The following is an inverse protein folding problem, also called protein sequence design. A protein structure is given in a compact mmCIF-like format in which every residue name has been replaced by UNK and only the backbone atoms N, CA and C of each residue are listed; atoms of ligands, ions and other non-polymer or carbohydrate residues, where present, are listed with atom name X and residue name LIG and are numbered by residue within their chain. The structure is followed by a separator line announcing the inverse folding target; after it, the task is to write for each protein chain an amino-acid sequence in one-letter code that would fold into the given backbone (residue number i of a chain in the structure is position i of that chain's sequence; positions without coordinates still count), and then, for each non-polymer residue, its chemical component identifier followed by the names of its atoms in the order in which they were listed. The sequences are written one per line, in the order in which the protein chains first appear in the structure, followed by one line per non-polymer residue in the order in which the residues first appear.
data_IF_871098837257
#
_entry.id   IF_871098837257
#
_cell.length_a   1.000
_cell.length_b   1.000
_cell.length_c   1.000
_cell.angle_alpha   90.00
_cell.angle_beta   90.00
_cell.angle_gamma   90.00
#
_symmetry.space_group_name_H-M   'P 1'
#
loop_
_entity.id
_entity.type
_entity.pdbx_description
1 polymer ?
#
# COMPACT_ATOMS: atom_id res chain seq x y z
N UNK A 1 9.49 6.03 24.37
CA UNK A 1 7.94 5.65 23.68
C UNK A 1 8.15 5.14 22.55
N UNK A 2 7.82 3.93 22.16
CA UNK A 2 8.00 3.36 21.34
C UNK A 2 6.59 2.95 20.64
N UNK A 3 5.52 3.65 20.22
CA UNK A 3 4.07 2.87 20.22
C UNK A 3 4.55 2.22 18.15
N UNK A 4 4.10 1.15 18.65
CA UNK A 4 4.60 0.14 17.22
C UNK A 4 2.65 -0.04 16.90
N UNK A 5 1.93 0.13 16.18
CA UNK A 5 0.62 -0.09 15.27
C UNK A 5 0.73 -1.38 14.49
N UNK A 6 0.88 -2.74 15.27
CA UNK A 6 0.97 -4.17 14.50
C UNK A 6 -0.29 -4.54 14.12
N UNK A 7 -0.85 -4.09 12.67
CA UNK A 7 -2.00 -4.69 12.16
C UNK A 7 -1.18 -4.72 11.05
N UNK A 8 -2.05 -6.29 10.65
CA UNK A 8 -1.53 -6.97 9.33
C UNK A 8 -3.04 -6.41 8.07
N UNK A 9 -1.98 -5.95 7.35
CA UNK A 9 -2.37 -5.40 5.89
C UNK A 9 -3.38 -6.50 5.33
N UNK A 10 -4.70 -6.26 4.77
CA UNK A 10 -5.63 -7.41 4.10
C UNK A 10 -4.99 -7.55 2.48
N UNK A 11 -3.70 -7.03 2.23
CA UNK A 11 -3.07 -7.33 1.12
C UNK A 11 -1.59 -7.77 1.10
N UNK A 12 -0.58 -7.87 0.01
CA UNK A 12 0.40 -7.75 0.10
C UNK A 12 1.10 -6.82 0.00
N UNK A 13 2.53 -5.87 0.21
CA UNK A 13 2.67 -5.03 -0.34
C UNK A 13 4.40 -4.98 -0.58
N UNK A 14 4.72 -4.14 -1.27
CA UNK A 14 6.46 -4.06 -1.79
C UNK A 14 6.57 -3.36 -0.30
N UNK A 15 7.17 -4.41 0.96
CA UNK A 15 7.85 -3.93 2.00
C UNK A 15 9.13 -3.00 1.77
N UNK A 16 9.71 -3.51 0.66
CA UNK A 16 10.95 -2.59 0.66
C UNK A 16 10.74 -0.97 0.17
N UNK A 17 9.68 -0.82 -0.45
CA UNK A 17 9.79 0.54 -1.42
C UNK A 17 8.73 1.24 -0.36
N UNK A 18 7.98 1.44 0.96
CA UNK A 18 7.99 1.67 1.78
C UNK A 18 8.53 3.26 1.99
N UNK A 19 7.38 4.27 1.86
CA UNK A 19 7.82 5.92 2.22
C UNK A 19 7.11 6.19 3.12
N UNK A 20 8.00 6.61 4.30
CA UNK A 20 7.07 7.82 5.24
C UNK A 20 7.51 8.88 4.86
N UNK A 21 6.16 10.12 5.77
CA UNK A 21 6.94 11.42 5.72
C UNK A 21 6.78 12.16 7.06
N UNK A 22 6.58 12.60 7.31
CA UNK A 22 6.72 13.71 8.74
C UNK A 22 6.13 14.99 8.37
N UNK A 23 5.19 15.88 8.38
CA UNK A 23 4.69 17.21 8.19
C UNK A 23 3.92 17.58 9.03
N UNK A 24 3.97 18.54 9.59
CA UNK A 24 2.93 19.27 10.49
C UNK A 24 2.11 18.75 11.65
N UNK A 25 2.82 17.56 12.35
CA UNK A 25 2.36 17.06 13.08
C UNK A 25 1.77 15.35 13.06
N UNK A 26 1.80 15.17 11.46
CA UNK A 26 1.17 14.44 10.84
C UNK A 26 1.98 13.02 9.94
N UNK A 27 1.88 11.37 10.56
CA UNK A 27 2.44 11.15 9.96
C UNK A 27 2.02 10.40 9.01
N UNK A 28 2.73 9.94 7.16
CA UNK A 28 2.08 9.46 6.65
C UNK A 28 2.52 8.52 5.92
N UNK A 29 2.00 7.69 5.99
CA UNK A 29 2.69 6.01 5.07
C UNK A 29 2.51 5.47 3.83
N UNK A 30 3.13 5.64 2.89
CA UNK A 30 2.36 5.21 1.75
C UNK A 30 3.51 4.06 1.60
N UNK A 31 2.13 2.91 1.00
CA UNK A 31 2.26 1.51 1.42
C UNK A 31 2.05 0.93 -0.14
N UNK A 32 2.67 0.68 -1.18
CA UNK A 32 3.13 0.24 -2.55
C UNK A 32 2.41 -1.27 -2.69
N UNK A 33 1.07 -1.41 -3.05
CA UNK A 33 0.46 -2.68 -3.69
C UNK A 33 2.02 -3.78 -4.08
N UNK A 34 1.57 -4.95 -3.63
CA UNK A 34 2.27 -5.67 -4.55
C UNK A 34 1.86 -6.05 -5.88
N UNK A 35 2.78 -6.22 -7.02
CA UNK A 35 2.61 -6.30 -8.39
C UNK A 35 1.60 -7.09 -8.54
N UNK A 36 1.63 -8.20 -8.19
CA UNK A 36 0.73 -9.36 -8.13
C UNK A 36 -0.99 -9.05 -7.67
N UNK A 37 -1.31 -7.95 -7.29
CA UNK A 37 -2.36 -7.54 -7.21
C UNK A 37 -3.04 -6.22 -8.29
N UNK A 38 -2.19 -6.23 -9.00
CA UNK A 38 -2.88 -5.32 -10.30
C UNK A 38 -3.73 -5.84 -10.88
N UNK A 39 -5.40 -5.07 -11.31
CA UNK A 39 -6.17 -5.63 -11.37
C UNK A 39 -6.06 -5.87 -12.91
N UNK A 40 -6.60 -7.02 -13.29
CA UNK A 40 -6.24 -7.70 -14.82
C UNK A 40 -7.36 -6.63 -15.34
N UNK A 41 -7.48 -5.97 -16.15
CA UNK A 41 -7.75 -5.08 -16.99
C UNK A 41 -8.93 -6.49 -17.65
N UNK A 42 -10.17 -6.06 -17.33
CA UNK A 42 -11.65 -7.00 -18.37
C UNK A 42 -11.45 -5.92 -19.58
N UNK A 43 -11.05 -6.66 -20.58
CA UNK A 43 -11.57 -6.09 -21.85
C UNK A 43 -12.68 -6.57 -22.23
N UNK A 44 -13.29 -6.03 -22.20
CA UNK A 44 -15.13 -5.98 -22.94
C UNK A 44 -14.88 -6.16 -24.16
N UNK A 45 -14.86 -6.90 -24.97
CA UNK A 45 -15.37 -6.92 -26.32
C UNK A 45 -16.78 -6.51 -26.51
N UNK A 46 -16.90 -5.49 -26.90
CA UNK A 46 -18.34 -5.38 -27.46
C UNK A 46 -18.39 -5.81 -28.93
N UNK A 47 -19.61 -6.82 -28.91
CA UNK A 47 -19.65 -7.71 -30.61
C UNK A 47 -20.58 -6.92 -31.43
#
# INVERSE_FOLDING_TARGET
MKCVLRNQLPMPVQADKVKATYRDGLLTVTLPKSEEVKPKEIKIDLL
#
